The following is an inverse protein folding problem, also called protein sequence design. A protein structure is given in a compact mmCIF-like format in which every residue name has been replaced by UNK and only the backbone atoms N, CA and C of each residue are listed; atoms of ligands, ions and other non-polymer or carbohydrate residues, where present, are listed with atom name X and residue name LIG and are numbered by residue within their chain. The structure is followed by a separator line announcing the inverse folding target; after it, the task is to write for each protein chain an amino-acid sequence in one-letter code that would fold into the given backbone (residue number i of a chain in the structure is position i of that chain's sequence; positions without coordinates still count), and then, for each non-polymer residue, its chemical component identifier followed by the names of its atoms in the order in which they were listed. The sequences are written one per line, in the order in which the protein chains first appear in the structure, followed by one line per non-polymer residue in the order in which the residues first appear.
data_IF_319651299413
#
_entry.id   IF_319651299413
#
_cell.length_a   1.000
_cell.length_b   1.000
_cell.length_c   1.000
_cell.angle_alpha   90.00
_cell.angle_beta   90.00
_cell.angle_gamma   90.00
#
_symmetry.space_group_name_H-M   'P 1'
#
loop_
_entity.id
_entity.type
_entity.pdbx_description
1 polymer ?
#
# COMPACT_ATOMS: atom_id res chain seq x y z
N UNK A 1 -1.90 27.65 22.31
CA UNK A 1 -1.56 27.17 21.25
C UNK A 1 -1.73 26.08 20.67
N UNK A 2 -2.21 25.83 20.13
CA UNK A 2 -2.36 24.51 18.98
C UNK A 2 -1.12 23.85 18.19
N UNK A 3 -1.02 22.52 18.55
CA UNK A 3 0.31 22.20 17.98
C UNK A 3 -0.13 21.21 16.83
N UNK A 4 -0.30 21.91 15.76
CA UNK A 4 -0.86 21.05 14.33
C UNK A 4 0.19 19.92 14.49
N UNK A 5 -0.53 18.60 14.55
CA UNK A 5 0.43 17.52 14.61
C UNK A 5 0.71 16.89 12.98
N UNK A 6 0.96 17.60 11.89
CA UNK A 6 1.53 17.49 10.97
C UNK A 6 1.78 16.06 10.92
N UNK A 7 1.18 15.08 10.53
CA UNK A 7 1.76 13.73 10.69
C UNK A 7 1.98 13.80 8.81
N UNK A 8 3.17 13.75 8.84
CA UNK A 8 3.42 13.99 7.05
C UNK A 8 3.51 12.44 6.45
N UNK A 9 2.65 12.62 5.46
CA UNK A 9 2.32 11.22 4.60
C UNK A 9 3.87 10.53 4.17
N UNK A 10 4.47 9.59 4.26
CA UNK A 10 6.04 9.55 3.64
C UNK A 10 6.11 8.76 2.20
N UNK A 11 4.48 8.38 2.48
CA UNK A 11 4.39 7.24 1.06
C UNK A 11 2.65 6.38 1.02
N UNK A 12 2.90 5.45 0.41
CA UNK A 12 1.56 4.80 0.77
C UNK A 12 1.66 2.58 0.02
N UNK A 13 0.61 2.34 0.23
CA UNK A 13 0.99 0.61 -0.29
C UNK A 13 -0.35 1.23 -1.50
N UNK A 14 -0.11 0.30 -2.54
CA UNK A 14 -0.83 1.02 -3.51
C UNK A 14 -0.69 -0.71 -4.25
N UNK A 15 -2.22 -0.76 -4.50
CA UNK A 15 -2.78 -2.34 -4.75
C UNK A 15 -3.04 -1.91 -6.00
N UNK A 16 -2.89 -2.54 -6.71
CA UNK A 16 -3.46 -2.44 -8.51
C UNK A 16 -3.89 -4.13 -9.18
N UNK A 17 -4.63 -4.24 -9.89
CA UNK A 17 -4.86 -5.73 -10.60
C UNK A 17 -4.09 -5.49 -11.92
N UNK A 18 -3.41 -6.36 -12.07
CA UNK A 18 -2.41 -6.55 -13.74
C UNK A 18 -2.99 -8.12 -14.23
N UNK A 19 -3.18 -8.14 -15.13
CA UNK A 19 -3.80 -9.62 -15.68
C UNK A 19 -4.44 -10.32 -14.30
N UNK A 20 -4.09 -11.39 -13.91
CA UNK A 20 -4.14 -12.34 -13.10
C UNK A 20 -3.80 -12.11 -11.86
N UNK A 21 -3.53 -11.41 -11.68
CA UNK A 21 -2.53 -10.97 -10.26
C UNK A 21 -3.14 -9.78 -9.64
N UNK A 22 -3.06 -10.01 -8.39
CA UNK A 22 -3.23 -8.63 -7.23
C UNK A 22 -1.77 -7.95 -7.09
N UNK A 23 -1.42 -6.82 -7.36
CA UNK A 23 0.08 -6.70 -6.68
C UNK A 23 0.01 -5.36 -6.15
N UNK A 24 0.89 -5.68 -5.10
CA UNK A 24 1.61 -4.80 -4.03
C UNK A 24 2.84 -4.05 -4.71
N UNK A 25 2.35 -2.57 -4.87
CA UNK A 25 3.55 -1.75 -4.56
C UNK A 25 3.60 -0.42 -3.89
N UNK A 26 5.02 -0.39 -3.14
CA UNK A 26 5.09 0.74 -2.20
C UNK A 26 5.21 2.84 -3.06
N UNK A 27 4.53 3.09 -3.03
CA UNK A 27 4.56 4.56 -3.53
C UNK A 27 4.68 5.43 -3.23
N UNK A 28 5.21 6.58 -3.68
CA UNK A 28 4.84 8.00 -3.26
C UNK A 28 3.61 8.57 -3.23
N UNK A 29 3.41 9.61 -2.32
CA UNK A 29 2.06 9.19 -1.56
C UNK A 29 0.88 9.93 -2.93
N UNK A 30 1.93 10.62 -4.04
CA UNK A 30 1.22 11.57 -5.22
C UNK A 30 1.38 10.90 -6.49
N UNK A 31 2.50 9.84 -6.44
CA UNK A 31 2.61 9.20 -7.75
C UNK A 31 3.04 8.05 -7.78
N UNK A 32 2.71 6.70 -9.10
CA UNK A 32 3.27 5.61 -8.80
C UNK A 32 4.70 5.70 -9.48
N UNK A 33 5.21 6.74 -10.24
CA UNK A 33 6.90 6.67 -10.32
C UNK A 33 7.53 6.33 -9.66
N UNK A 34 8.61 5.38 -9.97
CA UNK A 34 9.48 4.77 -9.57
C UNK A 34 8.98 4.01 -8.29
N UNK A 35 7.58 3.00 -8.26
CA UNK A 35 7.37 2.18 -7.40
C UNK A 35 7.87 1.48 -7.46
N UNK A 36 7.69 0.83 -6.12
CA UNK A 36 8.83 -0.33 -5.82
C UNK A 36 7.51 -1.33 -5.68
N UNK A 37 7.97 -2.57 -6.75
CA UNK A 37 7.15 -3.90 -6.54
C UNK A 37 7.46 -4.77 -5.16
N UNK A 38 6.59 -4.64 -4.62
CA UNK A 38 6.28 -6.18 -3.23
C UNK A 38 6.19 -7.19 -3.09
N UNK A 39 5.07 -7.33 -3.97
CA UNK A 39 4.66 -8.67 -3.95
C UNK A 39 3.68 -8.83 -4.94
N UNK A 40 3.22 -9.93 -5.67
CA UNK A 40 1.66 -10.32 -6.25
C UNK A 40 0.81 -11.63 -5.18
N UNK A 41 -0.46 -11.34 -5.53
CA UNK A 41 -1.17 -12.63 -5.38
C UNK A 41 -1.50 -13.03 -6.30
N UNK A 42 -2.43 -14.52 -6.61
CA UNK A 42 -3.29 -14.58 -7.35
C UNK A 42 -4.81 -13.79 -7.36
N UNK A 43 -5.12 -13.57 -8.06
CA UNK A 43 -6.72 -12.76 -7.90
C UNK A 43 -7.73 -13.97 -7.74
N UNK A 44 -7.74 -15.15 -7.86
CA UNK A 44 -8.31 -16.49 -7.32
C UNK A 44 -8.48 -16.38 -6.10
N UNK A 45 -7.33 -15.80 -5.43
CA UNK A 45 -6.98 -16.21 -3.20
C UNK A 45 -7.88 -14.85 -3.11
N UNK A 46 -7.61 -13.68 -4.00
CA UNK A 46 -8.30 -12.56 -3.20
C UNK A 46 -9.59 -12.48 -3.11
N UNK A 47 -10.68 -13.18 -3.50
CA UNK A 47 -12.07 -12.97 -3.89
C UNK A 47 -12.19 -13.44 -2.25
N UNK A 48 -11.32 -14.36 -1.64
CA UNK A 48 -11.63 -14.50 0.13
C UNK A 48 -11.36 -12.98 0.65
N UNK A 49 -11.96 -12.75 1.51
CA UNK A 49 -11.96 -11.14 1.74
C UNK A 49 -10.56 -11.26 2.93
N UNK A 50 -10.72 -12.42 3.29
CA UNK A 50 -9.36 -12.73 4.21
C UNK A 50 -8.19 -12.54 3.99
N UNK A 51 -8.06 -13.73 2.83
CA UNK A 51 -6.78 -13.77 1.84
C UNK A 51 -6.36 -12.20 1.88
N UNK A 52 -7.41 -11.24 1.28
CA UNK A 52 -6.69 -10.05 0.72
C UNK A 52 -6.80 -9.55 1.98
N UNK A 53 -7.22 -9.69 3.40
CA UNK A 53 -6.57 -8.85 4.38
C UNK A 53 -5.30 -9.07 5.13
N UNK A 54 -4.87 -10.18 4.92
CA UNK A 54 -3.80 -11.12 4.77
C UNK A 54 -2.49 -10.77 4.19
N UNK A 55 -2.85 -10.70 2.85
CA UNK A 55 -2.13 -10.49 1.95
C UNK A 55 -1.73 -8.91 1.98
N UNK A 56 -2.51 -7.70 2.79
CA UNK A 56 -2.28 -6.01 2.51
C UNK A 56 -1.58 -6.13 3.93
N UNK A 57 -1.57 -7.25 4.80
CA UNK A 57 -1.70 -7.15 6.46
C UNK A 57 0.25 -7.32 6.25
N UNK A 58 0.26 -8.17 5.78
CA UNK A 58 1.68 -8.74 5.37
C UNK A 58 2.84 -7.88 4.35
N UNK A 59 2.02 -7.21 3.54
CA UNK A 59 2.65 -5.96 2.67
C UNK A 59 2.99 -4.56 3.55
N UNK A 60 1.95 -4.41 4.43
CA UNK A 60 2.22 -3.15 5.75
C UNK A 60 3.50 -3.67 6.37
N UNK A 61 3.31 -4.65 7.04
CA UNK A 61 4.20 -4.98 7.45
C UNK A 61 5.79 -4.85 7.41
N UNK A 62 6.02 -5.56 6.06
CA UNK A 62 7.44 -5.78 5.13
C UNK A 62 7.62 -4.07 5.23
N UNK A 63 6.61 -3.33 4.39
CA UNK A 63 7.01 -1.61 4.16
C UNK A 63 7.39 -1.17 6.29
N UNK A 64 6.93 -1.50 6.95
CA UNK A 64 7.13 -1.06 7.74
C UNK A 64 8.12 -1.51 8.80
N UNK A 65 8.76 -2.62 8.36
CA UNK A 65 10.23 -2.94 8.60
C UNK A 65 11.31 -2.54 8.12
N UNK A 66 10.84 -2.08 6.90
CA UNK A 66 12.15 -1.64 5.83
C UNK A 66 12.04 0.43 6.43
N UNK A 67 10.94 0.94 6.73
CA UNK A 67 10.84 2.48 7.40
C UNK A 67 11.65 2.05 8.57
N UNK A 68 11.22 1.26 9.50
CA UNK A 68 11.57 1.49 10.83
C UNK A 68 13.37 1.43 10.67
N UNK A 69 13.56 0.49 10.33
CA UNK A 69 15.18 0.32 9.59
C UNK A 69 16.41 1.20 9.33
N UNK A 70 15.33 2.28 7.99
CA UNK A 70 16.07 3.13 7.69
C UNK A 70 15.98 4.87 8.60
N UNK A 71 14.81 4.54 9.08
CA UNK A 71 14.62 6.02 10.12
C UNK A 71 14.61 5.70 10.92
N UNK A 72 14.10 4.95 11.86
CA UNK A 72 13.94 4.67 13.34
C UNK A 72 12.87 4.95 13.85
N UNK A 73 11.77 4.76 12.92
CA UNK A 73 10.16 5.46 13.27
C UNK A 73 9.72 4.27 12.90
N UNK A 74 8.79 4.13 13.59
CA UNK A 74 7.36 3.00 13.56
C UNK A 74 6.30 3.80 12.48
N UNK A 75 6.22 2.87 11.35
CA UNK A 75 4.98 3.37 10.31
C UNK A 75 3.73 3.27 11.12
N UNK A 76 2.59 4.26 10.47
CA UNK A 76 1.38 4.61 10.93
C UNK A 76 0.49 4.00 9.90
N UNK A 77 -0.77 3.07 9.95
CA UNK A 77 -1.30 2.57 8.88
C UNK A 77 -2.94 3.28 9.81
N UNK A 78 -3.04 4.83 8.83
CA UNK A 78 -4.44 5.15 9.37
C UNK A 78 -5.51 4.22 8.48
N UNK A 79 -5.71 3.96 7.61
CA UNK A 79 -7.24 3.16 7.05
C UNK A 79 -6.94 1.77 6.90
N UNK A 80 -7.05 1.12 7.79
CA UNK A 80 -7.49 -0.13 7.91
C UNK A 80 -7.65 -1.17 6.96
N UNK A 81 -8.84 -0.57 6.06
CA UNK A 81 -9.23 -1.12 4.53
C UNK A 81 -8.90 -0.62 3.46
N UNK A 82 -8.01 0.23 3.67
CA UNK A 82 -7.03 1.03 1.89
C UNK A 82 -8.25 2.16 2.02
N UNK A 83 -7.90 3.00 0.84
CA UNK A 83 -8.80 3.63 0.23
C UNK A 83 -8.29 3.58 -1.70
N UNK A 84 -10.04 4.02 -2.00
CA UNK A 84 -10.09 4.13 -3.81
C UNK A 84 -8.70 4.70 -4.11
N UNK A 85 -8.03 3.86 -5.06
CA UNK A 85 -7.13 4.83 -5.84
C UNK A 85 -7.65 5.88 -6.18
N UNK A 86 -6.95 7.27 -6.47
CA UNK A 86 -6.82 8.65 -7.17
C UNK A 86 -7.83 8.20 -8.66
N UNK A 87 -8.70 8.88 -8.83
CA UNK A 87 -9.40 8.54 -10.25
C UNK A 87 -8.07 8.29 -11.73
N UNK A 88 -7.46 9.60 -11.44
CA UNK A 88 -6.49 9.51 -12.86
C UNK A 88 -5.46 7.69 -12.85
N UNK A 89 -5.18 7.07 -11.54
CA UNK A 89 -4.68 5.88 -11.35
C UNK A 89 -5.53 4.57 -11.81
N UNK A 90 -6.90 4.99 -11.82
CA UNK A 90 -7.74 3.71 -11.65
C UNK A 90 -7.80 3.17 -13.45
N UNK A 91 -6.30 2.76 -13.85
CA UNK A 91 -6.74 1.82 -15.41
C UNK A 91 -6.72 0.28 -14.90
N UNK A 92 -7.96 0.34 -15.01
CA UNK A 92 -8.03 -1.60 -15.07
C UNK A 92 -6.97 -2.19 -16.15
N UNK A 93 -6.96 -3.52 -15.65
CA UNK A 93 -6.12 -4.56 -16.97
C UNK A 93 -5.63 -3.81 -17.87
N UNK A 94 -4.66 -3.53 -17.84
CA UNK A 94 -3.13 -3.35 -18.53
C UNK A 94 -2.28 -4.92 -18.55
#
# INVERSE_FOLDING_TARGET
MTKSNDKTQIGRLAMRVEGDLWVAYYALPNTMKDAIFLGSIQMAFVQDESAKQIFMALMRDAVSGILKQQTGADALWPDKHGRAAPAHERAGRA
#
